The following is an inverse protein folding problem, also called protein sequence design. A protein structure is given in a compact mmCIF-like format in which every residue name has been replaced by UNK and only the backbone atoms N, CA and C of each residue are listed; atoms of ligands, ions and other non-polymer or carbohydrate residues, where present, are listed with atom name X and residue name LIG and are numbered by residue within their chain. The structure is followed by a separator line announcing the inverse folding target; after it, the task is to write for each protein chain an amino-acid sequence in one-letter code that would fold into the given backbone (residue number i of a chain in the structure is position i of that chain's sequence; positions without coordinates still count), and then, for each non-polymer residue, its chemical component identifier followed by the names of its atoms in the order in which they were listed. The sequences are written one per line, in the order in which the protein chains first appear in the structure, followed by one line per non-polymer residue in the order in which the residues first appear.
data_IF_593002521201
#
_entry.id   IF_593002521201
#
_cell.length_a   1.000
_cell.length_b   1.000
_cell.length_c   1.000
_cell.angle_alpha   90.00
_cell.angle_beta   90.00
_cell.angle_gamma   90.00
#
_symmetry.space_group_name_H-M   'P 1'
#
loop_
_entity.id
_entity.type
_entity.pdbx_description
1 polymer ?
#
# COMPACT_ATOMS: atom_id res chain seq x y z
N UNK A 1 19.40 42.93 0.64
CA UNK A 1 19.29 41.80 1.63
C UNK A 1 18.35 41.61 2.59
N UNK A 2 17.01 41.23 2.50
CA UNK A 2 15.98 41.48 3.42
C UNK A 2 16.32 40.18 4.09
N UNK A 3 15.98 40.11 5.74
CA UNK A 3 15.90 38.99 6.92
C UNK A 3 15.14 37.93 6.73
N UNK A 4 15.65 37.14 6.75
CA UNK A 4 14.76 35.55 7.01
C UNK A 4 13.68 35.89 8.00
N UNK A 5 12.33 35.81 7.94
CA UNK A 5 11.40 36.14 9.22
C UNK A 5 11.15 34.30 9.81
N UNK A 6 12.06 34.77 10.69
CA UNK A 6 11.32 33.60 11.81
C UNK A 6 10.27 33.45 12.01
N UNK A 7 8.94 32.76 11.73
CA UNK A 7 7.78 32.58 11.65
C UNK A 7 7.62 31.93 12.93
N UNK A 8 7.53 32.22 13.80
CA UNK A 8 7.33 31.63 15.17
C UNK A 8 6.13 30.86 14.70
N UNK A 9 6.28 29.22 14.99
CA UNK A 9 5.24 27.75 14.75
C UNK A 9 3.72 28.23 15.57
N UNK A 10 2.75 28.30 14.89
CA UNK A 10 1.42 28.24 15.22
C UNK A 10 0.93 28.08 16.58
N UNK A 11 0.76 28.69 17.49
CA UNK A 11 0.17 28.46 18.60
C UNK A 11 -0.83 27.18 18.82
N UNK A 12 -0.55 26.19 19.71
CA UNK A 12 -0.89 24.62 19.97
C UNK A 12 -2.31 24.48 19.98
N UNK A 13 -3.48 25.84 20.13
CA UNK A 13 -5.32 25.57 19.44
C UNK A 13 -5.03 26.10 18.35
N UNK A 14 -4.40 26.86 17.41
CA UNK A 14 -4.88 26.79 15.94
C UNK A 14 -4.15 26.08 15.18
N UNK A 15 -3.14 25.12 15.68
CA UNK A 15 -2.95 23.65 15.12
C UNK A 15 -4.11 22.80 15.72
N UNK A 16 -4.25 22.63 16.71
CA UNK A 16 -5.89 21.63 16.87
C UNK A 16 -6.86 21.83 15.53
N UNK A 17 -6.98 23.16 15.50
CA UNK A 17 -8.01 23.55 14.77
C UNK A 17 -7.94 23.23 13.57
N UNK A 18 -6.50 23.77 12.62
CA UNK A 18 -6.33 23.27 11.73
C UNK A 18 -6.32 21.85 11.26
N UNK A 19 -5.78 20.91 11.90
CA UNK A 19 -6.01 19.53 12.00
C UNK A 19 -7.63 18.79 12.06
N UNK A 20 -8.09 19.22 12.87
CA UNK A 20 -9.75 18.85 13.22
C UNK A 20 -10.19 19.20 11.33
N UNK A 21 -10.01 20.44 10.82
CA UNK A 21 -10.47 21.03 9.69
C UNK A 21 -10.06 20.20 8.57
N UNK A 22 -8.41 19.64 8.65
CA UNK A 22 -7.99 18.17 7.66
C UNK A 22 -8.60 17.31 7.77
N UNK A 23 -8.90 16.42 8.50
CA UNK A 23 -9.57 15.34 9.36
C UNK A 23 -11.04 15.38 8.67
N UNK A 24 -11.47 16.28 9.00
CA UNK A 24 -13.09 16.21 8.17
C UNK A 24 -12.80 16.38 6.65
N UNK A 25 -11.94 17.72 6.24
CA UNK A 25 -11.76 17.35 4.66
C UNK A 25 -11.42 15.80 4.25
N UNK A 26 -11.00 15.33 4.97
CA UNK A 26 -10.11 13.79 4.47
C UNK A 26 -11.36 13.10 4.29
N UNK A 27 -12.30 13.16 6.04
CA UNK A 27 -13.16 12.47 5.54
C UNK A 27 -14.93 12.66 4.48
N UNK A 28 -14.60 14.19 4.00
CA UNK A 28 -15.78 14.55 2.52
C UNK A 28 -15.01 13.75 1.34
N UNK A 29 -13.96 13.86 1.08
CA UNK A 29 -12.86 13.45 0.10
C UNK A 29 -13.17 11.76 0.06
N UNK A 30 -13.13 11.02 1.42
CA UNK A 30 -13.22 9.75 1.36
C UNK A 30 -14.76 9.69 1.09
N UNK A 31 -15.59 10.60 1.49
CA UNK A 31 -17.14 9.69 1.29
C UNK A 31 -17.07 10.03 -0.20
N UNK A 32 -16.86 11.26 -0.75
CA UNK A 32 -17.08 11.07 -2.42
C UNK A 32 -15.83 9.86 -3.16
N UNK A 33 -15.11 9.82 -2.35
CA UNK A 33 -13.96 8.69 -2.69
C UNK A 33 -14.88 7.30 -3.03
N UNK A 34 -15.20 7.29 -1.97
CA UNK A 34 -16.30 5.72 -1.66
C UNK A 34 -17.56 5.58 -2.64
N UNK A 35 -18.07 6.50 -3.30
CA UNK A 35 -19.21 6.60 -4.19
C UNK A 35 -18.57 6.98 -5.38
N UNK A 36 -17.51 6.22 -6.27
CA UNK A 36 -17.34 6.71 -7.22
C UNK A 36 -16.49 5.77 -8.01
N UNK A 37 -15.63 5.05 -7.25
CA UNK A 37 -14.50 4.00 -7.84
C UNK A 37 -15.42 2.56 -7.18
N UNK A 38 -15.35 1.22 -7.88
CA UNK A 38 -14.94 -0.19 -7.26
C UNK A 38 -14.71 -0.31 -5.91
N UNK A 39 -15.74 -0.54 -5.01
CA UNK A 39 -15.14 -1.17 -3.32
C UNK A 39 -14.63 -3.04 -4.02
N UNK A 40 -13.47 -3.05 -3.78
CA UNK A 40 -12.78 -3.87 -3.62
C UNK A 40 -12.25 -3.97 -2.23
N UNK A 41 -12.58 -3.94 -0.78
CA UNK A 41 -12.16 -3.67 0.26
C UNK A 41 -11.29 -5.01 0.91
N UNK A 42 -10.41 -4.73 0.54
CA UNK A 42 -9.41 -5.99 0.64
C UNK A 42 -9.35 -6.07 2.23
N UNK A 43 -10.45 -7.44 2.61
CA UNK A 43 -10.41 -7.67 4.08
C UNK A 43 -8.80 -8.03 4.76
N UNK A 44 -8.41 -7.61 5.19
CA UNK A 44 -7.27 -7.97 6.38
C UNK A 44 -8.08 -9.00 7.11
N UNK A 45 -7.59 -10.22 7.75
CA UNK A 45 -7.24 -10.81 9.37
C UNK A 45 -7.39 -9.94 10.39
N UNK A 46 -8.33 -10.00 11.27
CA UNK A 46 -8.70 -9.19 12.23
C UNK A 46 -7.45 -9.21 13.00
N UNK A 47 -6.71 -9.30 13.49
CA UNK A 47 -5.29 -9.44 14.05
C UNK A 47 -4.23 -9.06 13.28
N UNK A 48 -4.10 -9.26 11.85
CA UNK A 48 -3.39 -8.42 10.98
C UNK A 48 -4.06 -6.90 11.09
N UNK A 49 -4.92 -6.40 10.88
CA UNK A 49 -5.25 -5.10 10.66
C UNK A 49 -5.15 -4.32 12.21
N UNK A 50 -5.60 -5.18 13.59
CA UNK A 50 -5.05 -4.24 14.46
C UNK A 50 -3.84 -3.81 14.68
N UNK A 51 -3.06 -4.89 14.49
CA UNK A 51 -1.30 -4.88 14.44
C UNK A 51 -0.84 -3.70 13.67
N UNK A 52 -1.19 -3.27 12.55
CA UNK A 52 -1.07 -2.08 11.63
C UNK A 52 -1.94 -0.95 12.25
N UNK A 53 -3.04 -1.24 12.76
CA UNK A 53 -3.65 0.06 13.58
C UNK A 53 -2.59 0.33 14.61
N UNK A 54 -1.88 -0.23 15.30
CA UNK A 54 -1.04 -0.18 16.58
C UNK A 54 0.23 0.49 15.99
N UNK A 55 1.00 -0.26 14.88
CA UNK A 55 1.82 0.47 14.20
C UNK A 55 1.31 1.62 14.30
N UNK A 56 0.48 1.99 13.45
CA UNK A 56 0.47 3.73 12.87
C UNK A 56 0.13 4.78 14.04
N UNK A 57 -0.80 4.15 14.87
CA UNK A 57 -0.49 4.67 16.12
C UNK A 57 0.72 5.32 16.52
N UNK A 58 1.37 4.05 16.54
CA UNK A 58 3.10 4.46 17.34
C UNK A 58 3.96 5.09 16.72
N UNK A 59 3.73 5.20 15.48
CA UNK A 59 4.35 6.18 14.22
C UNK A 59 4.10 7.53 14.70
N UNK A 60 2.63 7.96 14.32
CA UNK A 60 2.05 8.78 14.91
C UNK A 60 2.53 9.49 16.32
N UNK A 61 2.74 9.48 17.42
CA UNK A 61 2.87 9.29 18.61
C UNK A 61 4.62 9.25 18.44
N UNK A 62 5.38 8.60 17.69
CA UNK A 62 7.21 8.80 17.96
C UNK A 62 7.54 9.62 16.90
N UNK A 63 6.58 10.26 15.19
CA UNK A 63 7.16 11.07 14.62
C UNK A 63 6.68 12.03 14.95
N UNK A 64 5.64 12.41 15.35
CA UNK A 64 4.40 13.59 15.14
C UNK A 64 4.19 13.97 16.82
N UNK A 65 4.83 13.49 17.78
CA UNK A 65 4.20 13.24 19.25
C UNK A 65 2.70 13.58 19.06
N UNK A 66 2.25 12.72 18.78
CA UNK A 66 0.34 12.92 18.20
C UNK A 66 -0.37 11.67 18.14
N UNK A 67 -1.15 11.63 19.53
CA UNK A 67 -2.16 10.70 19.49
C UNK A 67 -3.05 10.57 18.34
N UNK A 68 -3.12 9.44 18.37
CA UNK A 68 -3.91 8.83 17.25
C UNK A 68 -4.89 7.96 17.57
N UNK A 69 -6.12 8.72 17.41
CA UNK A 69 -7.25 7.50 18.15
C UNK A 69 -7.04 6.28 16.92
N UNK A 70 -7.98 5.05 17.66
CA UNK A 70 -8.08 4.50 17.25
C UNK A 70 -9.02 4.22 15.72
N UNK A 71 -10.14 4.62 16.07
CA UNK A 71 -11.35 4.98 14.63
C UNK A 71 -10.35 6.12 14.08
N UNK A 72 -10.03 7.07 14.09
CA UNK A 72 -9.16 7.47 12.65
C UNK A 72 -7.67 7.05 12.47
N UNK A 73 -7.10 5.85 13.46
CA UNK A 73 -6.54 4.86 12.53
C UNK A 73 -7.15 4.17 11.66
N UNK A 74 -7.94 3.19 11.58
CA UNK A 74 -8.24 2.37 11.19
C UNK A 74 -9.25 3.15 10.28
N UNK A 75 -9.80 4.12 10.19
CA UNK A 75 -10.09 4.68 8.72
C UNK A 75 -9.21 5.21 7.76
N UNK A 76 -7.91 5.74 8.69
CA UNK A 76 -6.76 6.07 7.99
C UNK A 76 -6.40 5.17 7.16
N UNK A 77 -5.79 3.01 7.78
CA UNK A 77 -5.74 2.16 7.13
C UNK A 77 -6.65 1.53 5.91
N UNK A 78 -7.90 1.65 6.44
CA UNK A 78 -9.09 1.22 5.18
C UNK A 78 -8.85 2.19 4.16
N UNK A 79 -8.94 3.59 4.28
CA UNK A 79 -8.05 4.00 2.91
C UNK A 79 -6.85 3.87 2.24
N UNK A 80 -5.81 3.56 2.97
CA UNK A 80 -4.68 3.33 2.28
C UNK A 80 -5.25 1.72 1.65
N UNK A 81 -5.72 1.03 2.08
CA UNK A 81 -5.92 -0.26 1.57
C UNK A 81 -6.50 -0.19 0.23
N UNK A 82 -7.88 0.75 0.45
CA UNK A 82 -8.35 1.20 -1.00
C UNK A 82 -7.99 1.64 -2.02
N UNK A 83 -6.14 1.80 -1.39
CA UNK A 83 -5.52 2.86 -3.01
C UNK A 83 -4.62 2.24 -3.17
N UNK A 84 -3.98 1.03 -2.26
CA UNK A 84 -2.73 0.08 -2.41
C UNK A 84 -3.24 -1.01 -3.10
N UNK A 85 -4.00 -1.19 -2.32
CA UNK A 85 -4.26 -3.09 -3.10
C UNK A 85 -4.74 -3.22 -4.15
N UNK A 86 -5.10 -2.84 -5.18
CA UNK A 86 -5.37 -3.22 -6.51
C UNK A 86 -4.08 -3.10 -7.34
N UNK A 87 -3.29 -1.75 -7.17
CA UNK A 87 -1.94 -1.45 -7.44
C UNK A 87 -0.91 -2.79 -7.04
N UNK A 88 -1.43 -3.04 -5.89
CA UNK A 88 0.11 -4.11 -5.07
C UNK A 88 -0.37 -5.43 -5.67
N UNK A 89 -1.82 -6.09 -6.06
CA UNK A 89 -2.02 -7.00 -6.33
C UNK A 89 -1.80 -7.22 -7.92
N UNK A 90 -2.51 -6.30 -8.72
CA UNK A 90 -2.00 -6.15 -10.27
C UNK A 90 -0.36 -6.74 -10.51
N UNK A 91 0.50 -5.93 -9.63
CA UNK A 91 1.68 -5.68 -10.02
C UNK A 91 2.24 -7.44 -9.39
N UNK A 92 1.87 -7.71 -7.91
CA UNK A 92 2.18 -9.55 -7.57
C UNK A 92 1.52 -10.86 -8.65
N UNK A 93 0.52 -10.22 -9.57
CA UNK A 93 0.26 -11.25 -10.57
C UNK A 93 0.99 -11.12 -11.61
N UNK A 94 1.55 -9.88 -12.36
CA UNK A 94 2.65 -9.87 -13.07
C UNK A 94 4.02 -10.35 -12.92
N UNK A 95 4.06 -10.27 -11.67
CA UNK A 95 5.45 -10.87 -11.07
C UNK A 95 5.46 -12.19 -10.92
N UNK A 96 4.44 -13.15 -10.90
CA UNK A 96 3.93 -14.53 -10.92
C UNK A 96 3.83 -15.13 -12.03
N UNK A 97 3.45 -14.53 -12.87
CA UNK A 97 3.45 -14.58 -14.46
C UNK A 97 3.93 -15.03 -14.70
N UNK A 98 5.27 -13.89 -14.69
CA UNK A 98 6.92 -13.48 -15.21
C UNK A 98 7.76 -14.93 -14.74
N UNK A 99 7.44 -14.87 -13.11
CA UNK A 99 7.98 -16.27 -12.20
C UNK A 99 8.18 -17.58 -13.40
N UNK A 100 6.93 -17.65 -14.02
CA UNK A 100 6.10 -18.60 -14.03
C UNK A 100 6.81 -18.61 -15.60
N UNK A 101 6.49 -17.91 -16.66
CA UNK A 101 7.02 -17.88 -18.00
C UNK A 101 8.33 -18.51 -18.01
N UNK A 102 9.55 -18.15 -16.95
CA UNK A 102 10.59 -17.82 -17.04
C UNK A 102 11.02 -19.56 -16.15
N UNK A 103 10.76 -20.21 -15.07
CA UNK A 103 10.24 -21.45 -14.99
C UNK A 103 10.31 -22.39 -16.13
N UNK A 104 8.77 -22.34 -17.04
CA UNK A 104 8.52 -22.79 -17.78
C UNK A 104 9.42 -23.54 -19.23
N UNK A 105 10.31 -21.78 -19.75
CA UNK A 105 10.99 -21.65 -20.46
C UNK A 105 12.41 -22.45 -20.16
N UNK A 106 13.04 -22.45 -18.75
CA UNK A 106 13.66 -23.60 -18.47
C UNK A 106 13.62 -25.11 -18.46
N UNK A 107 12.45 -25.26 -18.49
CA UNK A 107 11.68 -26.89 -18.00
C UNK A 107 11.82 -26.93 -19.64
N UNK A 108 10.80 -26.37 -20.57
CA UNK A 108 11.53 -26.62 -22.13
C UNK A 108 12.53 -26.45 -22.49
N UNK A 109 13.73 -26.03 -22.44
CA UNK A 109 15.13 -25.80 -22.64
C UNK A 109 15.46 -27.27 -22.23
N UNK A 110 15.51 -27.91 -20.69
CA UNK A 110 16.15 -28.78 -20.61
C UNK A 110 15.06 -30.09 -21.71
N UNK A 111 14.13 -30.31 -21.36
CA UNK A 111 12.81 -31.12 -22.44
C UNK A 111 13.89 -30.96 -23.92
N UNK A 112 14.15 -30.16 -24.45
CA UNK A 112 15.26 -30.02 -25.71
C UNK A 112 15.79 -30.31 -25.21
N UNK A 113 16.84 -30.14 -24.26
CA UNK A 113 18.28 -30.94 -24.20
C UNK A 113 18.04 -32.84 -23.97
N UNK A 114 17.25 -33.38 -23.37
CA UNK A 114 16.46 -34.73 -23.52
C UNK A 114 16.07 -34.68 -24.86
N UNK A 115 15.69 -34.21 -25.40
CA UNK A 115 15.11 -34.52 -26.98
C UNK A 115 16.64 -34.98 -27.88
N UNK A 116 16.26 -36.27 -27.64
CA UNK A 116 17.54 -37.33 -28.84
C UNK A 116 17.13 -36.64 -30.26
N UNK A 117 17.93 -36.22 -30.71
CA UNK A 117 18.21 -36.55 -32.48
C UNK A 117 18.39 -38.14 -32.78
N UNK A 118 16.53 -38.28 -33.05
CA UNK A 118 16.39 -39.69 -33.43
C UNK A 118 16.50 -39.49 -34.75
N UNK A 119 18.19 -40.11 -35.20
CA UNK A 119 18.35 -39.86 -36.32
C UNK A 119 19.85 -40.59 -36.88
N UNK A 120 19.91 -42.08 -36.10
CA UNK A 120 21.04 -42.65 -37.32
C UNK A 120 22.63 -42.90 -37.05
N UNK A 121 22.81 -43.51 -35.90
CA UNK A 121 24.15 -43.98 -35.71
C UNK A 121 24.26 -45.43 -37.04
N UNK A 122 23.62 -45.03 -38.27
CA UNK A 122 23.94 -45.58 -39.02
C UNK A 122 25.30 -46.45 -39.54
N UNK A 123 26.12 -47.23 -39.66
CA UNK A 123 27.03 -48.05 -39.73
C UNK A 123 27.15 -49.73 -39.08
#
# INVERSE_FOLDING_TARGET
MPARTDREPPSPRKRRGREAAAAAELGRQIREWKAGRFMHTTKLPKEQKKQLIGELQHYFLMERDEELGELPAELMLDFMLSLLSPVIRNQAVEDAVRTVRERMGALEEDLYSLQQASRTARK
#
